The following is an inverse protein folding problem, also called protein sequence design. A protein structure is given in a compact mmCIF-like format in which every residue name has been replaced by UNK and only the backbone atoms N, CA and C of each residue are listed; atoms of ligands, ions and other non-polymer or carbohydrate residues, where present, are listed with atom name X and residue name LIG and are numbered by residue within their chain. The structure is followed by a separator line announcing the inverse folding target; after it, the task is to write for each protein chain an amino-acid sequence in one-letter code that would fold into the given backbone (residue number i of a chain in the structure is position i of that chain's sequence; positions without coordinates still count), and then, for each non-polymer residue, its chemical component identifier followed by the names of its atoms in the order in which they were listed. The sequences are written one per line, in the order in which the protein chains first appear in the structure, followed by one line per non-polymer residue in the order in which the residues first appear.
data_IF_248068789908
#
_entry.id   IF_248068789908
#
_cell.length_a   1.000
_cell.length_b   1.000
_cell.length_c   1.000
_cell.angle_alpha   90.00
_cell.angle_beta   90.00
_cell.angle_gamma   90.00
#
_symmetry.space_group_name_H-M   'P 1'
#
loop_
_entity.id
_entity.type
_entity.pdbx_description
1 polymer ?
#
# COMPACT_ATOMS: atom_id res chain seq x y z
N UNK A 1 -12.31 -0.44 22.73
CA UNK A 1 -12.38 -1.45 22.20
C UNK A 1 -11.82 -2.29 21.55
N UNK A 2 -11.11 -1.54 20.56
CA UNK A 2 -10.59 -1.89 19.24
C UNK A 2 -9.39 -2.59 19.94
N UNK A 3 -8.45 -1.69 20.32
CA UNK A 3 -6.97 -1.55 20.92
C UNK A 3 -7.29 -3.04 22.01
N UNK A 4 -8.07 -2.58 22.83
CA UNK A 4 -8.44 -3.64 24.32
C UNK A 4 -8.83 -4.79 23.44
N UNK A 5 -9.47 -5.54 22.31
CA UNK A 5 -9.65 -6.61 21.51
C UNK A 5 -8.39 -7.03 20.93
N UNK A 6 -7.13 -6.47 20.40
CA UNK A 6 -6.31 -6.51 19.33
C UNK A 6 -6.71 -6.38 17.99
N UNK A 7 -7.77 -5.62 18.14
CA UNK A 7 -8.70 -6.11 16.50
C UNK A 7 -7.30 -4.67 16.01
N UNK A 8 -7.23 -4.83 14.44
CA UNK A 8 -6.27 -3.66 13.71
C UNK A 8 -7.31 -3.80 12.40
N UNK A 9 -7.01 -2.78 11.70
CA UNK A 9 -7.40 -2.49 10.44
C UNK A 9 -6.72 -2.84 9.28
N UNK A 10 -6.39 -3.12 8.02
CA UNK A 10 -6.25 -3.06 6.80
C UNK A 10 -6.48 -1.88 5.99
N UNK A 11 -5.56 -1.08 6.30
CA UNK A 11 -6.18 0.14 5.26
C UNK A 11 -5.64 -0.10 3.77
N UNK A 12 -7.15 0.22 2.62
CA UNK A 12 -6.74 0.12 1.45
C UNK A 12 -7.48 1.64 0.74
N UNK A 13 -6.67 1.81 0.42
CA UNK A 13 -6.41 3.24 0.31
C UNK A 13 -6.92 3.49 -1.07
N UNK A 14 -5.91 2.42 -2.08
CA UNK A 14 -5.79 2.75 -3.47
C UNK A 14 -7.34 2.08 -4.25
N UNK A 15 -8.00 1.44 -3.65
CA UNK A 15 -9.11 0.71 -4.51
C UNK A 15 -10.18 2.37 -4.45
N UNK A 16 -10.35 2.68 -4.05
CA UNK A 16 -11.18 3.68 -3.85
C UNK A 16 -10.86 5.42 -4.30
N UNK A 17 -9.98 5.14 -4.82
CA UNK A 17 -9.17 6.44 -5.23
C UNK A 17 -9.57 6.84 -6.92
N UNK A 18 -9.38 5.98 -7.63
CA UNK A 18 -10.47 5.97 -8.71
C UNK A 18 -11.75 6.31 -8.95
N UNK A 19 -12.56 5.90 -8.49
CA UNK A 19 -13.75 6.28 -8.27
C UNK A 19 -13.92 7.72 -7.43
N UNK A 20 -13.29 7.91 -6.79
CA UNK A 20 -13.38 9.11 -5.96
C UNK A 20 -12.83 10.62 -6.32
N UNK A 21 -11.75 10.07 -7.19
CA UNK A 21 -10.87 11.30 -7.77
C UNK A 21 -10.64 11.17 -9.51
N UNK A 22 -10.80 10.47 -9.83
CA UNK A 22 -10.68 10.12 -11.51
C UNK A 22 -11.86 10.97 -12.24
N UNK A 23 -11.55 11.49 -12.93
CA UNK A 23 -12.44 11.93 -14.17
C UNK A 23 -13.35 10.68 -14.63
N UNK A 24 -14.84 11.15 -14.91
CA UNK A 24 -15.66 10.34 -15.07
C UNK A 24 -15.33 9.55 -16.33
N UNK A 25 -15.35 10.12 -17.83
CA UNK A 25 -14.76 10.01 -19.13
C UNK A 25 -13.53 8.65 -18.59
N UNK A 26 -12.94 8.56 -17.94
CA UNK A 26 -11.71 7.82 -17.53
C UNK A 26 -12.26 6.59 -16.67
N UNK A 27 -13.15 6.77 -15.71
CA UNK A 27 -13.59 5.75 -14.30
C UNK A 27 -14.45 4.80 -14.96
N UNK A 28 -15.06 5.74 -15.73
CA UNK A 28 -16.57 5.25 -16.05
C UNK A 28 -18.05 5.17 -15.33
N UNK A 29 -17.54 6.15 -14.18
CA UNK A 29 -18.07 6.27 -12.76
C UNK A 29 -19.20 6.68 -13.04
N UNK A 30 -20.59 6.20 -12.06
CA UNK A 30 -21.85 7.49 -12.30
C UNK A 30 -21.31 8.37 -11.92
N UNK A 31 -22.29 9.36 -11.75
CA UNK A 31 -22.51 10.61 -10.43
C UNK A 31 -22.76 9.94 -8.95
N UNK A 32 -23.36 9.53 -9.00
CA UNK A 32 -24.23 8.56 -7.45
C UNK A 32 -22.27 7.91 -7.01
N UNK A 33 -21.99 6.80 -7.94
CA UNK A 33 -20.63 6.00 -7.99
C UNK A 33 -19.60 6.99 -7.29
N UNK A 34 -19.40 8.61 -7.85
CA UNK A 34 -18.43 9.00 -7.77
C UNK A 34 -18.64 9.78 -6.35
N UNK A 35 -19.87 9.99 -6.19
CA UNK A 35 -20.06 10.66 -4.80
C UNK A 35 -19.64 9.47 -3.72
N UNK A 36 -20.46 8.47 -3.68
CA UNK A 36 -20.38 7.25 -2.92
C UNK A 36 -18.76 7.00 -3.02
N UNK A 37 -18.24 6.84 -3.67
CA UNK A 37 -16.51 6.89 -3.58
C UNK A 37 -15.47 7.54 -3.24
N UNK A 38 -15.90 9.17 -3.05
CA UNK A 38 -15.50 10.28 -2.08
C UNK A 38 -16.05 9.67 -0.67
N UNK A 39 -17.18 9.48 -0.05
CA UNK A 39 -17.37 9.18 1.32
C UNK A 39 -16.40 7.94 1.36
N UNK A 40 -16.42 6.85 0.74
CA UNK A 40 -15.79 6.00 1.12
C UNK A 40 -14.09 6.28 1.01
N UNK A 41 -14.05 6.63 0.28
CA UNK A 41 -11.93 7.59 0.06
C UNK A 41 -12.28 8.19 1.52
N UNK A 42 -13.02 8.93 1.68
CA UNK A 42 -13.09 9.72 3.22
C UNK A 42 -12.89 9.37 4.14
N UNK A 43 -13.53 8.25 4.59
CA UNK A 43 -14.35 7.49 5.51
C UNK A 43 -13.21 6.12 6.01
N UNK A 44 -12.30 5.57 4.64
CA UNK A 44 -10.95 4.73 4.84
C UNK A 44 -9.81 6.00 5.66
N UNK A 45 -9.64 6.75 4.99
CA UNK A 45 -8.44 7.69 5.71
C UNK A 45 -8.88 7.85 6.63
N UNK A 46 -10.14 8.55 7.48
CA UNK A 46 -10.69 9.14 8.59
C UNK A 46 -10.18 8.30 9.59
N UNK A 47 -10.53 6.60 9.02
CA UNK A 47 -10.43 5.62 10.17
C UNK A 47 -9.27 5.10 10.31
N UNK A 48 -8.21 4.97 9.33
CA UNK A 48 -6.46 4.83 9.73
C UNK A 48 -6.12 6.16 10.36
N UNK A 49 -6.50 7.17 10.30
CA UNK A 49 -5.95 8.41 11.34
C UNK A 49 -6.73 8.07 12.90
N UNK A 50 -8.29 7.97 12.43
CA UNK A 50 -8.57 8.00 14.65
C UNK A 50 -7.55 6.14 14.80
N UNK A 51 -7.90 5.48 14.31
CA UNK A 51 -6.83 3.85 14.93
C UNK A 51 -5.28 4.46 14.89
N UNK A 52 -4.83 5.09 14.15
CA UNK A 52 -3.08 5.33 14.02
C UNK A 52 -2.94 6.01 16.18
N UNK A 53 -4.01 6.98 15.90
CA UNK A 53 -4.50 8.13 17.33
C UNK A 53 -4.45 7.14 18.23
N UNK A 54 -5.12 6.13 18.55
CA UNK A 54 -5.97 5.38 19.62
C UNK A 54 -4.86 4.31 19.96
N UNK A 55 -3.91 4.16 18.80
CA UNK A 55 -2.48 3.17 18.82
C UNK A 55 -3.54 1.51 18.99
N UNK A 56 -4.40 1.87 17.65
CA UNK A 56 -5.03 0.75 17.22
C UNK A 56 -3.73 0.40 15.73
N UNK A 57 -3.51 -0.77 15.33
CA UNK A 57 -2.23 -1.15 14.66
C UNK A 57 -3.01 -0.90 12.91
N UNK A 58 -2.58 -0.32 12.48
CA UNK A 58 -3.33 0.01 10.66
C UNK A 58 -2.23 -0.66 10.17
N UNK A 59 -2.57 -2.43 9.13
CA UNK A 59 -1.61 -2.73 7.95
C UNK A 59 -1.96 -2.06 6.96
N UNK A 60 -1.33 -2.37 5.76
CA UNK A 60 -1.84 -2.02 4.34
C UNK A 60 -1.82 -3.24 3.70
N UNK A 61 -2.76 -2.69 2.59
CA UNK A 61 -2.96 -3.64 1.56
C UNK A 61 -3.79 -2.89 0.28
N UNK A 62 -4.03 -3.76 -0.83
CA UNK A 62 -3.63 -3.28 -2.30
C UNK A 62 -5.59 -3.23 -2.56
N UNK A 63 -5.75 -4.46 -2.49
CA UNK A 63 -7.19 -5.06 -2.81
C UNK A 63 -6.97 -5.22 -4.25
N UNK A 64 -5.91 -6.12 -4.66
CA UNK A 64 -5.59 -6.11 -6.20
C UNK A 64 -6.58 -6.87 -6.87
N UNK A 65 -7.08 -6.38 -8.12
CA UNK A 65 -8.14 -7.02 -8.49
C UNK A 65 -9.21 -6.24 -8.86
N UNK A 66 -9.52 -5.23 -8.39
CA UNK A 66 -10.13 -3.90 -8.48
C UNK A 66 -9.86 -3.18 -9.31
N UNK A 67 -10.49 -2.26 -10.25
CA UNK A 67 -10.28 -1.56 -11.50
C UNK A 67 -8.97 -0.65 -10.83
N UNK A 68 -8.32 -0.62 -11.40
CA UNK A 68 -7.23 0.35 -12.01
C UNK A 68 -6.21 -0.30 -10.66
N UNK A 69 -6.36 -1.21 -9.92
CA UNK A 69 -5.38 -1.83 -8.99
C UNK A 69 -4.70 -3.12 -9.54
N UNK A 70 -3.53 -2.44 -9.86
CA UNK A 70 -2.17 -4.10 -10.03
C UNK A 70 -1.51 -4.17 -9.53
N UNK A 71 -1.45 -5.90 -9.58
CA UNK A 71 -0.45 -6.67 -8.55
C UNK A 71 0.59 -5.96 -8.62
N UNK A 72 1.60 -4.99 -9.34
CA UNK A 72 2.76 -4.52 -9.13
C UNK A 72 2.69 -2.95 -8.82
N UNK A 73 1.53 -2.60 -8.01
CA UNK A 73 1.57 -1.50 -7.91
C UNK A 73 1.28 -1.08 -6.22
N UNK A 74 1.98 -1.95 -5.15
CA UNK A 74 1.63 -2.03 -3.73
C UNK A 74 2.68 -0.37 -2.95
N UNK A 75 3.67 -0.18 -3.63
CA UNK A 75 4.11 0.97 -3.01
C UNK A 75 3.30 2.46 -3.69
N UNK A 76 2.34 2.46 -4.39
CA UNK A 76 1.21 3.28 -4.05
C UNK A 76 0.77 3.24 -2.73
N UNK A 77 0.33 2.06 -2.26
CA UNK A 77 -0.85 2.38 -1.27
C UNK A 77 0.05 2.51 -0.18
N UNK A 78 1.46 2.63 -0.15
CA UNK A 78 2.59 3.54 0.75
C UNK A 78 2.12 4.92 0.80
N UNK A 79 2.51 5.53 -0.24
CA UNK A 79 2.59 6.80 -1.08
C UNK A 79 1.34 7.18 -0.55
N UNK A 80 -0.14 6.80 -0.64
CA UNK A 80 -0.82 7.23 0.07
C UNK A 80 -1.20 7.07 0.99
N UNK A 81 -0.67 6.60 2.00
CA UNK A 81 -1.08 6.22 3.26
C UNK A 81 -0.55 7.24 3.89
N UNK A 82 1.25 7.67 3.35
CA UNK A 82 2.13 9.13 3.48
C UNK A 82 1.16 10.50 3.02
N UNK A 83 0.80 10.30 2.25
CA UNK A 83 0.20 11.66 1.45
C UNK A 83 -1.28 12.03 2.02
N UNK A 84 -2.00 11.42 2.23
CA UNK A 84 -3.57 11.57 3.23
C UNK A 84 -3.65 11.08 4.49
N UNK A 85 -3.33 10.04 4.88
CA UNK A 85 -3.07 9.64 6.53
C UNK A 85 -1.80 10.39 7.23
N UNK A 86 -0.75 11.04 6.55
CA UNK A 86 0.38 12.37 7.15
C UNK A 86 1.04 10.87 8.41
N UNK A 87 1.87 10.10 7.80
CA UNK A 87 2.11 8.94 8.33
C UNK A 87 3.62 9.58 7.79
N UNK A 88 5.38 8.98 8.47
CA UNK A 88 6.41 8.80 7.93
C UNK A 88 6.68 7.66 6.71
N UNK A 89 7.30 7.81 5.32
CA UNK A 89 7.80 6.98 4.97
C UNK A 89 8.35 5.66 6.14
N UNK A 90 8.98 6.31 6.47
CA UNK A 90 9.89 5.07 7.64
C UNK A 90 8.28 3.89 8.39
N UNK A 91 7.31 4.86 8.48
CA UNK A 91 6.35 3.99 9.05
C UNK A 91 5.41 2.97 8.28
N UNK A 92 5.28 3.71 6.91
CA UNK A 92 4.35 3.28 5.34
C UNK A 92 5.60 2.30 5.26
N UNK A 93 6.34 1.92 5.52
CA UNK A 93 7.12 0.72 5.16
C UNK A 93 7.35 -0.14 6.39
N UNK A 94 7.35 0.01 7.21
CA UNK A 94 7.03 -0.59 8.65
C UNK A 94 5.68 -1.21 8.78
N UNK A 95 4.70 -0.88 8.34
CA UNK A 95 3.26 -1.19 7.81
C UNK A 95 3.18 -2.36 7.05
N UNK A 96 4.08 -1.90 5.74
CA UNK A 96 3.76 -2.56 5.03
C UNK A 96 4.18 -3.63 5.02
N UNK A 97 5.50 -4.14 5.91
CA UNK A 97 6.39 -5.17 6.35
C UNK A 97 5.97 -5.84 7.73
N UNK A 98 6.91 -5.71 8.17
CA UNK A 98 6.68 -6.13 9.56
C UNK A 98 5.75 -6.31 10.20
N UNK A 99 4.92 -4.73 10.34
CA UNK A 99 3.32 -5.16 10.74
C UNK A 99 2.68 -5.89 10.51
N UNK A 100 2.79 -5.80 8.91
CA UNK A 100 1.85 -6.95 8.15
C UNK A 100 1.48 -8.05 8.57
N UNK A 101 3.50 -8.53 8.49
CA UNK A 101 3.66 -9.93 9.00
C UNK A 101 3.58 -10.51 10.35
N UNK A 102 3.13 -9.44 11.55
CA UNK A 102 3.18 -9.47 12.57
C UNK A 102 1.03 -9.93 12.77
N UNK A 103 0.80 -9.38 11.80
CA UNK A 103 -0.70 -9.45 11.81
C UNK A 103 -1.51 -10.49 11.08
N UNK A 104 -0.27 -10.90 10.71
CA UNK A 104 -0.64 -12.16 9.92
C UNK A 104 0.07 -13.48 10.67
N UNK A 105 0.76 -13.20 11.66
CA UNK A 105 0.81 -14.28 12.76
C UNK A 105 2.93 -14.96 12.08
N UNK A 106 3.13 -14.40 10.82
CA UNK A 106 4.07 -14.63 10.54
C UNK A 106 5.40 -13.31 10.65
N UNK A 107 5.11 -13.03 12.07
CA UNK A 107 6.29 -11.58 12.06
C UNK A 107 7.60 -12.17 13.18
N UNK A 108 7.62 -13.48 13.71
CA UNK A 108 8.79 -14.47 13.58
C UNK A 108 9.80 -15.32 12.66
N UNK A 109 8.60 -15.11 11.36
CA UNK A 109 9.27 -15.67 10.08
C UNK A 109 9.87 -14.64 8.79
N UNK A 110 9.17 -13.05 9.27
CA UNK A 110 9.27 -12.58 8.01
C UNK A 110 9.14 -11.32 8.63
N UNK A 111 9.63 -10.27 7.56
CA UNK A 111 8.93 -8.74 7.41
C UNK A 111 10.00 -7.96 8.01
N UNK A 112 11.17 -8.41 8.34
CA UNK A 112 12.14 -7.74 8.90
C UNK A 112 13.16 -8.45 8.33
N UNK A 113 14.55 -7.57 8.04
CA UNK A 113 15.77 -7.76 8.09
C UNK A 113 16.71 -8.57 9.15
N UNK A 114 16.47 -9.64 9.96
CA UNK A 114 16.97 -9.83 11.17
C UNK A 114 17.64 -11.50 10.77
N UNK A 115 18.48 -12.02 11.46
CA UNK A 115 18.60 -13.41 11.70
C UNK A 115 17.82 -14.67 11.84
N UNK A 116 17.86 -15.60 11.16
CA UNK A 116 17.26 -16.49 11.42
C UNK A 116 15.79 -16.44 10.68
N UNK A 117 15.54 -15.42 10.11
CA UNK A 117 14.26 -14.95 9.70
C UNK A 117 14.24 -15.43 7.60
N UNK A 118 13.21 -15.45 7.39
CA UNK A 118 13.21 -15.62 5.82
C UNK A 118 13.67 -14.63 5.01
N UNK A 119 14.48 -14.75 4.26
CA UNK A 119 15.31 -13.90 3.31
C UNK A 119 14.24 -13.58 2.43
N UNK A 120 13.26 -12.63 2.66
CA UNK A 120 12.49 -11.91 1.34
C UNK A 120 12.49 -10.44 1.75
N UNK A 121 13.09 -10.27 0.55
CA UNK A 121 14.00 -8.98 0.12
C UNK A 121 13.88 -8.59 -0.78
N UNK A 122 13.56 -6.88 -1.13
CA UNK A 122 13.64 -6.27 -2.18
C UNK A 122 14.66 -5.72 -2.09
N UNK A 123 14.95 -4.98 -3.47
CA UNK A 123 16.22 -4.08 -3.54
C UNK A 123 15.65 -2.91 -4.74
N UNK A 124 16.28 -1.41 -4.14
CA UNK A 124 15.73 -0.91 -4.69
C UNK A 124 17.26 0.32 -4.85
N UNK A 125 17.32 0.83 -6.41
CA UNK A 125 18.51 1.43 -6.80
C UNK A 125 18.48 2.88 -5.99
N UNK A 126 17.50 3.39 -5.73
CA UNK A 126 17.12 4.42 -4.39
C UNK A 126 16.60 4.74 -3.37
N UNK A 127 16.99 5.31 -2.57
CA UNK A 127 16.32 5.09 -0.77
C UNK A 127 14.73 5.29 -0.59
N UNK A 128 13.99 4.38 -0.55
CA UNK A 128 13.02 4.56 -0.52
C UNK A 128 12.56 5.33 1.02
N UNK A 129 13.33 5.90 1.65
CA UNK A 129 12.77 6.54 3.04
C UNK A 129 13.09 7.54 2.55
N UNK A 130 13.71 8.30 1.69
CA UNK A 130 13.83 9.84 0.75
C UNK A 130 12.65 9.77 -0.47
N UNK A 131 12.22 8.81 -1.16
CA UNK A 131 11.13 8.69 -2.13
C UNK A 131 10.77 7.46 -2.21
N UNK A 132 9.38 7.40 -1.65
CA UNK A 132 8.74 5.88 -1.93
C UNK A 132 8.61 5.69 -3.30
N UNK A 133 8.54 5.94 -4.45
CA UNK A 133 8.64 6.16 -5.89
C UNK A 133 9.98 4.87 -6.40
N UNK A 134 10.55 5.07 -5.34
CA UNK A 134 11.80 4.02 -5.52
C UNK A 134 11.68 2.75 -5.72
N UNK A 135 10.47 2.50 -4.95
CA UNK A 135 9.96 0.84 -5.06
C UNK A 135 8.96 0.63 -6.23
N UNK A 136 8.95 1.21 -7.54
CA UNK A 136 8.45 1.21 -8.48
C UNK A 136 9.07 0.98 -9.21
N UNK A 137 10.41 0.42 -8.98
CA UNK A 137 11.48 0.11 -9.92
C UNK A 137 12.23 -1.08 -8.92
N UNK A 138 12.23 -2.35 -9.06
CA UNK A 138 12.94 -3.53 -8.10
C UNK A 138 14.07 -3.84 -8.72
N UNK A 139 15.70 -3.49 -8.71
CA UNK A 139 16.91 -4.38 -8.45
C UNK A 139 16.69 -5.93 -8.68
N UNK A 140 15.95 -6.14 -7.39
CA UNK A 140 15.95 -7.67 -7.22
C UNK A 140 14.94 -7.79 -6.43
N UNK A 141 14.44 -8.75 -6.82
CA UNK A 141 13.32 -9.45 -5.56
C UNK A 141 13.60 -11.10 -5.04
N UNK A 142 14.01 -10.71 -3.51
CA UNK A 142 14.30 -12.33 -3.25
C UNK A 142 13.45 -12.89 -2.51
N UNK A 143 13.18 -14.19 -2.68
CA UNK A 143 11.82 -14.72 -1.55
C UNK A 143 12.42 -16.03 -1.53
N UNK A 144 12.38 -16.56 0.50
CA UNK A 144 13.34 -17.62 0.57
C UNK A 144 14.23 -17.72 -0.01
N UNK A 145 15.21 -17.07 -0.05
CA UNK A 145 16.77 -16.76 -0.75
C UNK A 145 16.75 -17.50 -2.12
N UNK A 146 15.99 -17.28 -3.02
CA UNK A 146 15.41 -17.64 -4.55
C UNK A 146 15.60 -15.87 -5.19
N UNK A 147 16.45 -15.74 -5.86
CA UNK A 147 16.75 -14.33 -6.37
C UNK A 147 15.87 -13.86 -7.55
N UNK A 148 15.28 -13.46 -8.32
CA UNK A 148 14.58 -12.80 -9.05
C UNK A 148 15.48 -10.96 -9.44
N UNK A 149 16.72 -11.11 -10.68
CA UNK A 149 17.09 -9.95 -10.77
C UNK A 149 16.02 -9.38 -12.10
N UNK A 150 16.36 -8.10 -11.87
CA UNK A 150 15.37 -7.16 -12.34
C UNK A 150 14.15 -7.33 -13.07
N UNK A 151 13.52 -7.64 -11.99
CA UNK A 151 12.01 -8.23 -11.99
C UNK A 151 11.62 -7.24 -13.31
N UNK A 152 10.67 -7.87 -14.27
CA UNK A 152 9.71 -7.06 -15.18
C UNK A 152 8.44 -7.44 -15.30
N UNK A 153 7.54 -7.11 -14.66
CA UNK A 153 6.07 -7.38 -14.74
C UNK A 153 5.53 -6.89 -15.84
N UNK A 154 4.38 -7.13 -16.31
CA UNK A 154 3.98 -6.82 -16.89
C UNK A 154 2.93 -5.88 -16.73
N UNK A 155 3.04 -4.15 -17.42
CA UNK A 155 3.03 -3.13 -16.75
C UNK A 155 1.56 -2.89 -17.78
N UNK A 156 0.59 -1.67 -17.20
CA UNK A 156 -0.40 -1.48 -17.83
C UNK A 156 0.11 0.03 -18.09
N UNK A 157 0.43 0.87 -18.98
CA UNK A 157 0.76 1.96 -19.14
C UNK A 157 -0.71 3.19 -19.00
N UNK A 158 -1.31 2.94 -19.59
CA UNK A 158 -2.58 3.73 -19.45
C UNK A 158 -3.41 4.00 -17.88
N UNK A 159 -3.36 2.75 -17.12
CA UNK A 159 -3.50 3.25 -15.53
C UNK A 159 -2.45 4.07 -14.86
N UNK A 160 -1.04 3.36 -15.24
CA UNK A 160 -0.22 4.01 -14.48
C UNK A 160 -0.29 5.73 -14.62
N UNK A 161 -0.15 5.76 -16.33
CA UNK A 161 -0.54 7.59 -16.22
C UNK A 161 -1.87 8.03 -15.77
N UNK A 162 -2.53 7.42 -15.41
CA UNK A 162 -4.43 8.07 -14.52
C UNK A 162 -4.00 8.21 -12.92
N UNK A 163 -2.93 6.97 -12.72
CA UNK A 163 -2.64 7.09 -11.29
C UNK A 163 -1.63 7.60 -10.75
N UNK A 164 -0.77 7.87 -11.57
CA UNK A 164 0.61 9.22 -11.64
C UNK A 164 0.07 10.50 -11.63
N UNK A 165 -1.24 10.89 -11.70
CA UNK A 165 -1.54 12.18 -11.39
C UNK A 165 -1.91 12.75 -9.73
N UNK A 166 -1.81 11.46 -8.81
CA UNK A 166 -2.27 11.44 -7.69
C UNK A 166 -1.25 11.62 -6.74
N UNK A 167 0.16 11.24 -7.47
CA UNK A 167 1.37 11.05 -6.54
C UNK A 167 1.83 12.68 -6.24
#
# INVERSE_FOLDING_TARGET
LFRERGAFQVATISPALPYALFDRSVSHATYEQQENGKVVFDGIIALAKANLANGVPVGLGTDTGCPYITHYDMWRELYYYVKYCGVTPAFALYSATLLNAQLAGLGNETGSIEEGKAADLIVCDRDPLADLSALRTLRMVVRQGWRVENPAPKKMPEVERELDRFL
#
